data_IF_646304604382
#
_entry.id   IF_646304604382
#
_cell.length_a   1.000
_cell.length_b   1.000
_cell.length_c   1.000
_cell.angle_alpha   90.00
_cell.angle_beta   90.00
_cell.angle_gamma   90.00
#
_symmetry.space_group_name_H-M   'P 1'
#
loop_
_entity.id
_entity.type
_entity.pdbx_description
1 polymer ?
#
# COMPACT_ATOMS: atom_id res chain seq x y z
N UNK A 1 2.31 31.37 -6.85
CA UNK A 1 1.36 31.42 -7.90
C UNK A 1 1.33 30.04 -8.01
N UNK A 2 2.15 28.78 -7.67
CA UNK A 2 2.22 27.26 -8.27
C UNK A 2 1.34 26.98 -7.59
N UNK A 3 1.84 27.26 -5.91
CA UNK A 3 0.82 26.32 -5.27
C UNK A 3 -0.73 26.87 -4.65
N UNK A 4 -0.97 27.78 -5.61
CA UNK A 4 -2.23 28.13 -5.64
C UNK A 4 -3.05 26.78 -6.76
N UNK A 5 -2.05 26.68 -7.53
CA UNK A 5 -2.58 25.82 -8.44
C UNK A 5 -2.83 23.93 -7.99
N UNK A 6 -1.17 23.70 -6.99
CA UNK A 6 -1.15 23.15 -6.56
C UNK A 6 -2.86 22.65 -5.34
N UNK A 7 -3.53 23.26 -4.91
CA UNK A 7 -5.07 22.96 -4.15
C UNK A 7 -6.12 23.14 -5.31
N UNK A 8 -5.90 23.78 -6.18
CA UNK A 8 -7.06 23.60 -7.20
C UNK A 8 -7.33 21.98 -7.63
N UNK A 9 -8.15 21.47 -8.16
CA UNK A 9 -8.73 20.76 -8.77
C UNK A 9 -9.24 20.80 -10.00
N UNK A 10 -9.02 21.94 -10.84
CA UNK A 10 -9.55 22.14 -12.16
C UNK A 10 -8.66 21.69 -12.67
N UNK A 11 -8.95 20.65 -13.91
CA UNK A 11 -7.79 19.88 -14.54
C UNK A 11 -6.89 20.96 -15.41
N UNK A 12 -7.49 22.26 -16.02
CA UNK A 12 -6.93 23.18 -16.55
C UNK A 12 -5.55 23.88 -15.29
N UNK A 13 -5.71 23.56 -13.98
CA UNK A 13 -4.72 23.99 -12.88
C UNK A 13 -3.18 22.94 -13.09
N UNK A 14 -3.52 21.86 -13.21
CA UNK A 14 -2.34 20.75 -13.87
C UNK A 14 -1.58 21.39 -14.78
N UNK A 15 -2.23 21.46 -15.86
CA UNK A 15 -1.39 22.09 -17.32
C UNK A 15 -0.80 23.27 -16.87
N UNK A 16 -1.27 24.45 -16.66
CA UNK A 16 -0.94 25.24 -16.20
C UNK A 16 0.29 25.37 -14.99
N UNK A 17 0.56 24.63 -14.18
CA UNK A 17 1.34 24.37 -12.99
C UNK A 17 2.65 23.79 -13.80
N UNK A 18 2.43 22.80 -14.80
CA UNK A 18 3.62 22.33 -15.91
C UNK A 18 3.83 23.41 -17.03
N UNK A 19 3.24 24.28 -17.24
CA UNK A 19 4.06 25.38 -18.04
C UNK A 19 4.91 26.27 -17.38
N UNK A 20 4.11 27.16 -16.58
CA UNK A 20 4.84 27.65 -15.58
C UNK A 20 6.55 27.07 -15.10
N UNK A 21 5.80 25.72 -14.98
CA UNK A 21 7.59 24.86 -14.43
C UNK A 21 8.30 24.96 -15.50
N UNK A 22 7.93 24.34 -16.66
CA UNK A 22 8.39 24.27 -18.09
C UNK A 22 9.47 25.55 -18.38
N UNK A 23 8.19 26.79 -18.35
CA UNK A 23 9.11 28.32 -18.69
C UNK A 23 10.20 29.03 -17.13
N UNK A 24 9.67 28.40 -16.21
CA UNK A 24 10.79 28.37 -15.12
C UNK A 24 12.35 28.16 -15.34
N UNK A 25 12.21 26.15 -15.66
CA UNK A 25 13.15 25.07 -16.44
C UNK A 25 14.17 25.94 -17.52
N UNK A 26 12.88 26.82 -18.51
CA UNK A 26 13.74 27.82 -20.04
C UNK A 26 14.30 28.59 -19.57
N UNK A 27 13.84 29.66 -18.52
CA UNK A 27 14.32 30.96 -18.01
C UNK A 27 15.77 30.81 -17.16
N UNK A 28 16.10 29.62 -16.58
CA UNK A 28 17.09 29.06 -15.75
C UNK A 28 18.33 28.76 -16.72
N UNK A 29 17.50 28.04 -17.43
CA UNK A 29 18.73 27.51 -18.48
C UNK A 29 19.08 28.81 -19.43
N UNK A 30 18.71 29.48 -19.82
CA UNK A 30 18.53 31.01 -20.65
C UNK A 30 19.58 31.95 -19.80
N UNK A 31 20.16 31.72 -18.53
CA UNK A 31 21.21 32.17 -17.94
C UNK A 31 20.17 33.05 -16.51
N UNK A 32 18.72 33.38 -16.36
CA UNK A 32 18.30 33.88 -15.63
C UNK A 32 18.35 33.15 -14.12
N UNK A 33 19.24 33.42 -13.36
CA UNK A 33 19.38 33.08 -12.45
C UNK A 33 18.32 33.25 -11.02
N UNK A 34 17.51 34.22 -11.31
CA UNK A 34 16.45 34.99 -10.44
C UNK A 34 15.34 33.53 -10.08
N UNK A 35 14.84 32.97 -11.19
CA UNK A 35 13.97 32.06 -11.32
C UNK A 35 14.37 30.25 -11.44
N UNK A 36 15.15 30.32 -10.30
CA UNK A 36 15.72 28.68 -9.98
C UNK A 36 14.55 28.00 -9.79
N UNK A 37 14.27 26.52 -10.48
CA UNK A 37 13.40 25.91 -10.26
C UNK A 37 13.92 24.99 -8.72
N UNK A 38 12.76 24.96 -7.78
CA UNK A 38 12.99 24.06 -6.66
C UNK A 38 12.51 22.64 -6.41
N UNK A 39 13.11 22.38 -5.50
CA UNK A 39 12.11 21.00 -5.11
C UNK A 39 10.68 21.08 -5.30
N UNK A 40 10.02 22.09 -4.58
CA UNK A 40 8.88 22.16 -4.16
C UNK A 40 7.53 22.83 -5.43
N UNK A 41 8.49 23.24 -6.64
CA UNK A 41 7.91 23.86 -8.20
C UNK A 41 7.89 22.32 -8.72
N UNK A 42 8.85 21.19 -8.33
CA UNK A 42 8.51 19.76 -9.57
C UNK A 42 6.81 19.08 -8.54
N UNK A 43 7.16 19.20 -7.44
CA UNK A 43 6.56 18.41 -6.34
C UNK A 43 5.14 19.46 -6.61
N UNK A 44 4.76 20.41 -6.50
CA UNK A 44 3.79 21.09 -6.44
C UNK A 44 2.78 21.07 -8.58
N UNK A 45 3.64 20.89 -9.01
CA UNK A 45 3.64 20.11 -10.49
C UNK A 45 2.72 18.84 -10.19
N UNK A 46 3.46 17.76 -9.68
CA UNK A 46 2.81 16.39 -9.57
C UNK A 46 2.05 16.54 -8.95
N UNK A 47 1.64 17.29 -8.10
CA UNK A 47 0.48 17.01 -6.66
C UNK A 47 -0.56 17.55 -7.38
N UNK A 48 -0.75 19.05 -8.46
CA UNK A 48 -1.44 19.38 -9.15
C UNK A 48 -2.02 18.17 -9.95
N UNK A 49 -1.20 17.16 -10.95
CA UNK A 49 -1.43 16.46 -11.61
C UNK A 49 -2.26 15.12 -10.83
N UNK A 50 -2.00 14.76 -9.79
CA UNK A 50 -2.34 13.74 -8.78
C UNK A 50 -3.81 13.71 -8.33
N UNK A 51 -4.10 15.07 -9.19
CA UNK A 51 -5.60 15.75 -8.32
C UNK A 51 -6.48 15.94 -9.70
N UNK A 52 -5.90 15.99 -11.16
CA UNK A 52 -6.74 15.99 -12.13
C UNK A 52 -7.00 14.86 -12.29
N UNK A 53 -8.17 15.01 -12.96
CA UNK A 53 -8.96 13.84 -13.44
C UNK A 53 -8.62 13.72 -15.09
N UNK A 54 -7.72 14.21 -15.87
CA UNK A 54 -7.12 14.06 -17.01
C UNK A 54 -6.54 12.91 -17.77
N UNK A 55 -7.00 12.33 -18.64
CA UNK A 55 -6.04 10.91 -19.12
C UNK A 55 -4.72 11.39 -19.43
N UNK A 56 -3.70 10.41 -19.20
CA UNK A 56 -2.57 10.53 -19.04
C UNK A 56 -1.71 11.31 -17.89
N UNK A 57 -2.62 12.28 -16.77
CA UNK A 57 -1.99 12.34 -15.93
C UNK A 57 -0.83 11.69 -14.61
N UNK A 58 -0.85 10.22 -15.15
CA UNK A 58 0.02 9.74 -14.81
C UNK A 58 1.50 9.23 -15.69
N UNK A 59 1.43 9.17 -17.07
CA UNK A 59 2.38 9.48 -17.82
C UNK A 59 2.93 11.10 -18.08
N UNK A 60 2.42 12.49 -17.45
CA UNK A 60 3.28 13.92 -16.95
C UNK A 60 4.02 13.53 -15.70
N UNK A 61 3.06 13.10 -14.68
CA UNK A 61 3.54 12.77 -13.19
C UNK A 61 5.36 12.06 -13.45
N UNK A 62 5.12 11.17 -13.99
CA UNK A 62 6.43 10.06 -14.88
C UNK A 62 7.24 10.86 -15.42
N UNK A 63 7.00 11.82 -16.37
CA UNK A 63 7.97 12.67 -17.35
C UNK A 63 8.14 13.80 -16.32
N UNK A 64 7.66 15.03 -15.43
CA UNK A 64 8.49 15.53 -14.67
C UNK A 64 9.11 14.98 -13.16
N UNK A 65 8.61 13.40 -12.61
CA UNK A 65 9.42 12.91 -12.22
C UNK A 65 10.77 12.47 -13.02
N UNK A 66 11.24 12.11 -14.14
CA UNK A 66 12.01 11.66 -14.84
C UNK A 66 12.69 12.99 -14.65
N UNK A 67 12.14 14.29 -15.10
CA UNK A 67 13.16 15.65 -15.23
C UNK A 67 13.37 15.63 -14.19
N UNK A 68 12.61 15.99 -13.01
CA UNK A 68 13.93 16.27 -12.05
C UNK A 68 14.67 15.41 -11.67
N UNK A 69 15.02 13.66 -12.14
CA UNK A 69 15.68 13.19 -11.45
C UNK A 69 17.08 13.57 -12.70
N UNK A 70 16.40 13.97 -13.93
CA UNK A 70 17.51 13.94 -14.77
C UNK A 70 18.53 15.46 -14.08
N UNK A 71 17.51 16.71 -14.07
CA UNK A 71 18.43 17.73 -13.66
C UNK A 71 19.21 17.66 -12.28
N UNK A 72 18.49 16.49 -11.44
CA UNK A 72 19.03 16.55 -10.28
C UNK A 72 20.60 15.79 -10.22
N UNK A 73 20.90 15.21 -11.34
CA UNK A 73 22.47 15.29 -11.77
C UNK A 73 22.87 15.64 -12.28
N UNK A 74 22.69 17.29 -12.14
CA UNK A 74 23.44 18.42 -12.63
C UNK A 74 24.17 18.77 -11.39
N UNK A 75 25.51 19.34 -11.71
CA UNK A 75 26.30 20.25 -10.25
C UNK A 75 25.82 21.29 -10.05
N UNK A 76 25.43 21.42 -8.95
CA UNK A 76 24.77 22.70 -8.12
C UNK A 76 23.22 22.63 -8.10
N UNK A 77 22.67 21.61 -8.82
CA UNK A 77 21.13 21.16 -8.81
C UNK A 77 20.78 20.38 -7.52
N UNK A 78 21.42 19.43 -6.57
CA UNK A 78 21.15 18.58 -5.85
C UNK A 78 19.94 19.00 -4.70
N UNK A 79 19.41 19.81 -4.75
CA UNK A 79 18.73 20.94 -4.40
C UNK A 79 17.23 20.18 -4.50
N UNK A 80 17.04 19.78 -6.08
CA UNK A 80 15.68 19.51 -6.80
C UNK A 80 15.59 17.99 -6.76
N UNK A 81 16.59 17.44 -5.74
CA UNK A 81 16.34 15.25 -6.26
C UNK A 81 15.07 15.22 -5.81
N UNK A 82 14.17 14.68 -6.29
CA UNK A 82 12.62 13.82 -5.59
C UNK A 82 13.21 13.34 -4.19
N UNK A 83 12.36 13.36 -3.40
CA UNK A 83 11.85 12.97 -1.85
C UNK A 83 10.74 12.15 -1.71
N UNK A 84 10.81 11.30 -0.70
CA UNK A 84 9.58 10.46 -0.31
C UNK A 84 8.22 11.18 -0.89
N UNK A 85 7.45 12.59 -0.60
CA UNK A 85 6.68 13.15 -1.12
C UNK A 85 6.67 13.15 -3.01
N UNK A 86 7.60 13.55 -3.65
CA UNK A 86 7.39 13.03 -4.71
C UNK A 86 6.95 11.78 -5.27
N UNK A 87 7.88 11.13 -4.72
CA UNK A 87 7.65 9.67 -5.04
C UNK A 87 6.65 8.93 -4.63
N UNK A 88 5.65 9.35 -3.86
CA UNK A 88 3.93 8.72 -3.30
C UNK A 88 2.94 9.55 -3.90
N UNK A 89 2.99 10.62 -4.75
CA UNK A 89 2.64 11.81 -5.50
C UNK A 89 2.26 11.36 -6.75
N UNK A 90 3.62 11.08 -7.37
CA UNK A 90 3.83 9.89 -8.76
C UNK A 90 2.57 8.62 -8.68
N UNK A 91 2.85 7.47 -7.20
CA UNK A 91 2.35 6.70 -6.96
C UNK A 91 0.96 7.21 -7.19
N UNK A 92 0.56 8.15 -6.31
CA UNK A 92 -0.97 8.43 -6.57
C UNK A 92 -1.59 8.52 -7.96
N UNK A 93 -0.78 9.46 -9.02
CA UNK A 93 -1.15 9.12 -9.99
C UNK A 93 -1.14 8.37 -10.53
N UNK A 94 -0.51 7.07 -10.36
CA UNK A 94 -0.55 5.34 -11.24
C UNK A 94 -1.85 5.02 -10.96
N UNK A 95 -2.23 5.23 -9.36
CA UNK A 95 -3.64 4.33 -8.51
C UNK A 95 -4.55 4.30 -9.34
N UNK A 96 -4.95 6.07 -10.19
CA UNK A 96 -6.12 6.62 -10.58
C UNK A 96 -6.00 6.19 -12.35
N UNK A 97 -4.79 5.90 -12.58
CA UNK A 97 -4.62 5.37 -14.30
C UNK A 97 -5.37 4.43 -14.35
N UNK A 98 -5.37 4.09 -16.26
CA UNK A 98 -6.53 3.09 -16.25
C UNK A 98 -5.65 2.49 -17.15
N UNK A 99 -4.09 2.41 -17.21
CA UNK A 99 -2.81 1.48 -17.26
C UNK A 99 -2.94 0.24 -17.07
N UNK A 100 -3.02 -0.73 -17.84
CA UNK A 100 -2.68 -2.38 -17.66
C UNK A 100 -1.39 -2.01 -16.18
N UNK A 101 -0.10 -1.97 -17.20
CA UNK A 101 1.36 -2.11 -16.55
C UNK A 101 1.18 -1.30 -15.37
N UNK A 102 -0.07 -0.94 -15.01
CA UNK A 102 0.28 0.25 -13.98
C UNK A 102 1.13 -0.17 -12.30
N UNK A 103 0.64 -1.37 -11.95
CA UNK A 103 1.37 -2.47 -11.33
C UNK A 103 2.99 -2.54 -11.43
N UNK A 104 3.66 -2.57 -12.65
CA UNK A 104 4.70 -2.80 -13.03
C UNK A 104 5.73 -1.21 -13.02
N UNK A 105 5.01 -0.25 -13.15
CA UNK A 105 5.42 1.29 -13.27
C UNK A 105 5.58 1.58 -11.17
N UNK A 106 4.60 1.06 -10.53
CA UNK A 106 4.46 1.62 -9.66
C UNK A 106 5.72 0.65 -8.57
N UNK A 107 6.15 -0.54 -8.95
CA UNK A 107 7.12 -1.20 -8.87
C UNK A 107 8.56 -1.04 -8.74
N UNK A 108 8.91 -0.17 -10.37
CA UNK A 108 9.71 0.62 -11.13
C UNK A 108 9.64 1.62 -10.00
N UNK A 109 8.99 2.44 -9.57
CA UNK A 109 8.83 3.69 -8.90
C UNK A 109 9.32 3.34 -7.21
N UNK A 110 9.07 2.28 -6.70
CA UNK A 110 9.58 1.91 -5.45
C UNK A 110 11.23 1.47 -5.78
N UNK A 111 11.65 0.42 -6.40
CA UNK A 111 13.06 0.33 -7.16
C UNK A 111 13.51 1.54 -7.44
N UNK A 112 13.27 2.34 -8.16
CA UNK A 112 14.15 4.18 -8.17
C UNK A 112 14.31 4.87 -6.53
N UNK A 113 13.52 4.53 -6.02
CA UNK A 113 13.22 5.55 -4.96
C UNK A 113 14.38 4.63 -3.85
N UNK A 114 14.47 3.23 -3.97
CA UNK A 114 16.00 2.35 -3.10
C UNK A 114 17.20 2.36 -3.76
N UNK A 115 17.04 3.04 -5.22
CA UNK A 115 18.34 3.16 -6.14
C UNK A 115 18.98 4.68 -5.78
N UNK A 116 18.20 5.34 -5.48
CA UNK A 116 18.09 7.19 -4.73
C UNK A 116 18.31 7.32 -3.13
N UNK A 117 18.43 5.76 -2.58
CA UNK A 117 18.52 5.97 -0.78
C UNK A 117 17.40 6.23 -0.67
N UNK A 118 16.18 6.69 -0.65
CA UNK A 118 14.62 7.38 -0.53
C UNK A 118 14.47 6.10 0.03
N UNK A 119 14.11 6.22 1.43
CA UNK A 119 13.28 4.95 2.37
C UNK A 119 11.73 5.22 1.83
N UNK A 120 11.01 4.09 1.38
CA UNK A 120 9.42 4.26 0.96
C UNK A 120 9.23 3.89 2.31
N UNK A 121 7.59 4.15 2.28
CA UNK A 121 6.89 4.40 3.62
C UNK A 121 5.54 3.57 3.34
N UNK A 122 5.09 3.00 4.35
CA UNK A 122 3.95 2.88 4.08
C UNK A 122 2.49 3.01 2.95
N UNK A 123 2.40 4.48 2.98
CA UNK A 123 1.80 5.25 1.73
C UNK A 123 2.36 4.77 0.80
N UNK A 124 3.66 4.86 0.17
CA UNK A 124 4.38 4.22 -0.92
C UNK A 124 3.99 2.65 -1.05
N UNK A 125 4.14 1.88 -0.17
CA UNK A 125 3.90 0.59 0.04
C UNK A 125 1.79 0.43 -0.48
N UNK A 126 1.24 1.16 -0.01
CA UNK A 126 -0.09 0.73 0.27
C UNK A 126 -0.26 1.40 -1.76
N UNK A 127 0.12 2.12 -1.83
CA UNK A 127 -0.17 2.94 -3.31
C UNK A 127 0.13 1.70 -4.28
N UNK A 128 1.43 0.98 -4.34
CA UNK A 128 1.88 0.07 -4.83
C UNK A 128 0.48 -1.30 -4.80
N UNK A 129 0.27 -1.82 -3.64
CA UNK A 129 -1.07 -2.81 -3.36
C UNK A 129 -2.21 -2.19 -4.26
N UNK A 130 -2.59 -1.11 -4.23
CA UNK A 130 -3.84 -0.46 -4.73
C UNK A 130 -3.68 -0.30 -6.30
N UNK A 131 -2.67 0.23 -6.59
CA UNK A 131 -2.35 -0.13 -7.89
C UNK A 131 -2.21 -1.73 -8.96
N UNK A 132 -2.03 -2.30 -8.02
CA UNK A 132 -2.19 -4.16 -8.11
C UNK A 132 -3.83 -4.19 -8.64
N UNK A 133 -4.45 -3.59 -7.11
CA UNK A 133 -6.08 -4.04 -7.26
C UNK A 133 -6.93 -3.60 -7.88
N UNK A 134 -6.40 -2.10 -8.33
CA UNK A 134 -7.50 -1.86 -9.87
C UNK A 134 -6.77 -1.74 -11.03
N UNK A 135 -6.08 -2.82 -11.05
CA UNK A 135 -5.43 -3.44 -12.12
C UNK A 135 -7.11 -4.38 -13.14
N UNK A 136 -7.32 -3.96 -14.24
CA UNK A 136 -8.42 -4.34 -15.12
C UNK A 136 -7.76 -5.03 -15.73
N UNK A 137 -6.71 -5.47 -16.19
CA UNK A 137 -6.45 -6.53 -17.47
C UNK A 137 -6.89 -7.68 -17.43
N UNK A 138 -7.62 -8.13 -19.38
CA UNK A 138 -7.90 -9.47 -19.26
C UNK A 138 -6.70 -10.36 -19.15
N UNK A 139 -5.43 -10.01 -19.80
CA UNK A 139 -4.13 -10.63 -19.71
C UNK A 139 -3.77 -11.34 -18.07
N UNK A 140 -3.85 -12.92 -18.77
CA UNK A 140 -3.72 -13.71 -17.40
C UNK A 140 -1.70 -13.10 -17.22
N UNK A 141 -1.11 -12.84 -17.78
CA UNK A 141 0.81 -12.51 -17.13
C UNK A 141 0.67 -11.41 -16.58
N UNK A 142 -0.19 -10.36 -17.47
CA UNK A 142 0.01 -9.11 -16.48
C UNK A 142 -1.10 -9.47 -14.99
N UNK A 143 -2.06 -10.04 -15.07
CA UNK A 143 -2.48 -10.41 -13.65
C UNK A 143 -1.94 -11.01 -12.88
N UNK A 144 -0.91 -12.28 -13.52
CA UNK A 144 0.05 -12.60 -12.87
C UNK A 144 0.75 -12.18 -11.78
N UNK A 145 1.73 -10.76 -12.86
CA UNK A 145 2.45 -10.29 -12.21
C UNK A 145 1.97 -9.19 -11.62
N UNK A 146 1.02 -8.91 -11.23
CA UNK A 146 0.31 -7.66 -10.41
C UNK A 146 0.31 -8.45 -9.10
N UNK A 147 -0.03 -9.56 -9.31
CA UNK A 147 -0.67 -10.95 -8.14
C UNK A 147 1.18 -10.75 -7.26
N UNK A 148 2.09 -11.21 -8.21
CA UNK A 148 3.29 -10.84 -7.63
C UNK A 148 3.73 -9.88 -6.81
N UNK A 149 3.64 -9.34 -7.46
CA UNK A 149 3.91 -7.47 -7.34
C UNK A 149 3.26 -7.09 -5.70
N UNK A 150 2.23 -7.83 -5.61
CA UNK A 150 1.18 -7.70 -4.58
C UNK A 150 1.57 -8.24 -3.21
N UNK A 151 1.96 -9.81 -3.51
CA UNK A 151 2.54 -10.53 -2.66
C UNK A 151 3.92 -9.96 -2.43
N UNK A 152 4.47 -9.78 -2.84
CA UNK A 152 6.24 -8.98 -2.84
C UNK A 152 6.08 -7.78 -1.98
N UNK A 153 5.47 -6.96 -2.16
CA UNK A 153 4.93 -5.84 -1.11
C UNK A 153 4.80 -6.22 -0.19
N UNK A 154 3.54 -6.79 0.36
CA UNK A 154 3.03 -7.44 1.52
C UNK A 154 4.39 -8.08 2.45
N UNK A 155 5.04 -8.80 1.73
CA UNK A 155 6.13 -8.98 2.67
C UNK A 155 7.46 -8.47 2.59
N UNK A 156 7.59 -7.45 1.73
CA UNK A 156 8.53 -6.05 1.98
C UNK A 156 7.98 -5.11 3.09
N UNK A 157 6.73 -4.86 3.27
CA UNK A 157 6.34 -4.30 4.83
C UNK A 157 6.27 -5.14 5.61
N UNK A 158 5.99 -6.67 5.62
CA UNK A 158 6.34 -7.27 6.93
C UNK A 158 7.71 -7.63 7.22
N UNK A 159 8.87 -7.76 6.33
CA UNK A 159 10.35 -7.70 7.24
C UNK A 159 10.90 -6.35 7.42
N UNK A 160 10.34 -5.19 7.23
CA UNK A 160 10.84 -3.43 7.25
C UNK A 160 10.41 -3.39 8.34
N UNK A 161 11.86 -2.60 9.49
CA UNK A 161 11.89 -2.27 10.57
C UNK A 161 11.06 -1.11 10.73
N UNK A 162 10.92 -0.38 9.30
CA UNK A 162 10.48 1.24 9.56
C UNK A 162 9.10 1.69 9.32
N UNK A 163 8.21 0.65 8.50
CA UNK A 163 7.10 0.35 8.29
C UNK A 163 5.71 -0.87 8.63
N UNK A 164 4.77 -0.49 9.47
CA UNK A 164 3.96 -1.31 9.74
C UNK A 164 2.85 -1.52 9.21
N UNK A 165 2.16 -2.48 8.55
CA UNK A 165 0.64 -2.28 7.91
C UNK A 165 0.07 -1.74 8.51
N UNK A 166 -1.01 -1.48 7.57
CA UNK A 166 -2.63 -0.74 8.44
C UNK A 166 -3.56 -1.70 7.90
N UNK A 167 -4.85 -0.86 8.37
CA UNK A 167 -5.90 -1.74 7.74
C UNK A 167 -6.47 -1.69 6.30
N UNK A 168 -5.60 -0.49 5.54
CA UNK A 168 -5.73 0.03 4.56
C UNK A 168 -4.78 -1.34 3.37
N UNK A 169 -3.54 -1.59 4.04
CA UNK A 169 -2.70 -2.52 3.43
C UNK A 169 -3.70 -3.87 3.07
N UNK A 170 -4.34 -4.42 3.97
CA UNK A 170 -5.14 -5.53 3.99
C UNK A 170 -6.50 -5.75 3.30
N UNK A 171 -6.72 -4.55 3.72
CA UNK A 171 -8.21 -4.29 2.83
C UNK A 171 -8.00 -3.88 1.08
N UNK A 172 -6.52 -3.43 1.01
CA UNK A 172 -6.09 -3.13 -0.87
C UNK A 172 -5.50 -4.77 -0.93
N UNK A 173 -4.91 -5.25 -0.28
CA UNK A 173 -4.33 -6.71 -0.55
C UNK A 173 -5.14 -7.54 -0.82
N UNK A 174 -6.25 -8.12 -0.29
CA UNK A 174 -7.31 -8.75 0.04
C UNK A 174 -8.70 -8.73 -1.36
N UNK A 175 -8.46 -7.63 -1.80
CA UNK A 175 -8.92 -6.90 -2.73
C UNK A 175 -8.21 -7.47 -4.17
N UNK A 176 -6.81 -7.21 -4.33
CA UNK A 176 -6.10 -7.43 -5.05
C UNK A 176 -6.45 -9.05 -5.34
N UNK A 177 -5.92 -9.87 -3.92
CA UNK A 177 -6.35 -11.90 -4.35
C UNK A 177 -7.90 -11.86 -4.92
N UNK A 178 -8.52 -10.80 -4.33
CA UNK A 178 -10.23 -11.59 -4.89
C UNK A 178 -9.96 -11.49 -6.63
N UNK A 179 -9.73 -9.65 -7.09
CA UNK A 179 -9.50 -9.91 -8.18
C UNK A 179 -8.82 -10.33 -9.19
N UNK A 180 -7.38 -10.93 -8.72
CA UNK A 180 -6.25 -11.73 -9.39
C UNK A 180 -6.09 -12.80 -9.53
N UNK A 181 -6.35 -13.21 -8.40
CA UNK A 181 -6.12 -14.56 -8.07
C UNK A 181 -7.14 -15.56 -8.80
N UNK A 182 -6.94 -17.23 -8.64
CA UNK A 182 -7.88 -17.95 -8.67
C UNK A 182 -8.18 -19.05 -8.00
N UNK A 183 -8.72 -19.91 -7.33
CA UNK A 183 -8.98 -20.73 -6.57
C UNK A 183 -8.04 -22.26 -6.86
N UNK A 184 -7.24 -22.36 -5.81
CA UNK A 184 -7.57 -22.06 -4.39
C UNK A 184 -6.68 -21.52 -4.01
N UNK A 185 -5.45 -20.36 -4.77
CA UNK A 185 -4.76 -19.76 -4.50
C UNK A 185 -5.15 -18.80 -3.61
N UNK A 186 -6.31 -17.96 -4.33
CA UNK A 186 -7.22 -17.05 -3.59
C UNK A 186 -7.26 -16.97 -1.98
N UNK A 187 -7.88 -18.31 -2.06
CA UNK A 187 -8.31 -18.58 -0.43
C UNK A 187 -7.11 -18.86 0.32
N UNK A 188 -5.85 -19.46 0.00
CA UNK A 188 -4.73 -19.27 0.71
C UNK A 188 -4.48 -18.05 1.08
N UNK A 189 -4.36 -16.84 0.40
CA UNK A 189 -3.54 -16.41 0.22
C UNK A 189 -4.48 -15.17 1.24
N UNK A 190 -5.77 -15.08 0.96
CA UNK A 190 -6.81 -14.30 2.03
C UNK A 190 -6.40 -14.53 3.16
N UNK A 191 -6.68 -16.11 3.13
CA UNK A 191 -6.60 -16.85 5.00
C UNK A 191 -4.92 -16.05 5.13
N UNK A 192 -4.12 -16.27 4.49
CA UNK A 192 -2.69 -15.69 5.42
C UNK A 192 -2.63 -14.54 5.58
N UNK A 193 -3.34 -13.44 4.69
CA UNK A 193 -4.01 -12.12 5.27
C UNK A 193 -4.53 -11.68 6.23
N UNK A 194 -5.51 -12.51 6.18
CA UNK A 194 -6.21 -12.20 7.99
C UNK A 194 -5.38 -12.88 9.10
N UNK A 195 -4.67 -13.78 8.73
CA UNK A 195 -3.86 -14.14 10.10
C UNK A 195 -2.46 -13.13 10.42
N UNK A 196 -1.71 -12.31 9.18
CA UNK A 196 -0.99 -11.38 9.61
C UNK A 196 -1.81 -10.56 9.65
N UNK A 197 -2.84 -9.81 9.60
CA UNK A 197 -4.06 -8.99 10.27
C UNK A 197 -3.67 -8.96 11.42
N UNK A 198 -4.75 -9.90 11.95
CA UNK A 198 -4.61 -10.72 13.27
C UNK A 198 -3.43 -10.27 14.15
N UNK A 199 -2.25 -10.80 13.50
CA UNK A 199 -1.23 -10.62 14.33
C UNK A 199 -0.65 -9.23 14.51
N UNK A 200 -0.75 -8.54 14.00
CA UNK A 200 -0.56 -7.14 13.34
C UNK A 200 -1.35 -6.30 14.11
N UNK A 201 -2.11 -6.62 14.74
CA UNK A 201 -3.16 -5.93 15.79
C UNK A 201 -4.08 -4.69 14.56
N UNK A 202 -3.91 -5.12 13.54
CA UNK A 202 -4.41 -4.43 11.77
C UNK A 202 -6.40 -4.51 11.67
N UNK A 203 -6.84 -5.70 12.58
CA UNK A 203 -8.76 -6.26 12.02
C UNK A 203 -9.43 -4.87 12.48
N UNK A 204 -10.38 -4.37 11.47
CA UNK A 204 -11.08 -3.78 11.32
C UNK A 204 -12.59 -3.45 10.37
N UNK A 205 -13.73 -3.25 11.12
CA UNK A 205 -14.68 -3.17 10.41
C UNK A 205 -14.15 -3.08 9.25
N UNK A 206 -13.73 -2.49 7.84
CA UNK A 206 -13.80 -2.11 6.77
C UNK A 206 -12.75 -3.85 6.44
N UNK A 207 -11.95 -4.15 7.27
CA UNK A 207 -11.05 -5.20 6.70
C UNK A 207 -11.86 -6.74 6.86
N UNK A 208 -12.82 -6.72 8.45
CA UNK A 208 -14.11 -7.71 8.06
C UNK A 208 -14.89 -8.10 7.30
N UNK A 209 -15.53 -7.00 6.71
CA UNK A 209 -16.41 -6.40 5.60
C UNK A 209 -15.85 -7.07 4.20
N UNK A 210 -14.52 -7.34 3.99
CA UNK A 210 -14.16 -7.49 2.52
C UNK A 210 -13.43 -9.14 2.80
N UNK A 211 -13.47 -9.33 3.61
CA UNK A 211 -13.21 -10.63 3.75
C UNK A 211 -14.67 -11.69 3.75
N UNK A 212 -15.66 -11.04 3.88
CA UNK A 212 -16.86 -11.86 4.14
C UNK A 212 -17.41 -11.66 3.17
N UNK A 213 -17.07 -10.79 2.16
CA UNK A 213 -17.77 -10.78 0.82
C UNK A 213 -16.63 -11.29 -0.41
N UNK A 214 -15.21 -11.68 0.38
CA UNK A 214 -14.46 -12.30 -0.89
C UNK A 214 -14.77 -14.03 -0.75
N UNK A 215 -14.53 -14.33 0.30
CA UNK A 215 -14.78 -15.90 0.43
C UNK A 215 -16.32 -16.64 0.92
N UNK A 216 -16.33 -17.72 0.67
CA UNK A 216 -17.49 -18.76 0.97
C UNK A 216 -17.52 -18.84 2.58
N UNK A 217 -18.58 -19.59 2.71
CA UNK A 217 -19.01 -19.11 4.13
C UNK A 217 -17.96 -20.87 4.73
N UNK A 218 -17.40 -21.80 4.09
CA UNK A 218 -16.75 -22.67 4.66
C UNK A 218 -15.50 -22.07 4.94
N UNK A 219 -14.97 -21.38 4.36
CA UNK A 219 -13.62 -20.92 4.44
C UNK A 219 -13.39 -19.49 5.49
N UNK A 220 -14.92 -18.73 5.78
CA UNK A 220 -15.12 -17.88 7.03
C UNK A 220 -15.47 -19.13 8.14
N UNK A 221 -15.87 -20.06 8.01
CA UNK A 221 -16.02 -21.21 8.85
C UNK A 221 -14.68 -21.35 9.41
N UNK A 222 -13.41 -21.59 9.00
CA UNK A 222 -12.34 -22.21 8.99
C UNK A 222 -11.71 -20.95 9.53
N UNK A 223 -11.60 -19.74 8.71
CA UNK A 223 -10.84 -18.61 9.52
C UNK A 223 -11.75 -18.28 11.03
N UNK A 224 -12.56 -17.85 11.29
CA UNK A 224 -13.38 -17.61 12.44
C UNK A 224 -13.42 -19.01 13.38
N UNK A 225 -13.16 -20.07 13.33
CA UNK A 225 -13.51 -21.13 14.15
C UNK A 225 -12.78 -21.13 15.76
N UNK A 226 -11.53 -20.06 15.50
CA UNK A 226 -11.00 -19.55 16.96
C UNK A 226 -12.11 -18.84 17.33
N UNK A 227 -12.91 -18.32 17.21
CA UNK A 227 -14.20 -17.41 18.09
C UNK A 227 -15.31 -18.11 18.07
N UNK A 228 -15.25 -19.22 18.42
CA UNK A 228 -16.63 -19.86 18.37
C UNK A 228 -17.59 -20.02 17.87
N UNK A 229 -18.97 -20.95 18.06
CA UNK A 229 -19.83 -21.38 17.69
C UNK A 229 -20.85 -19.75 16.96
N UNK A 230 -20.53 -18.50 17.40
CA UNK A 230 -21.44 -17.87 16.05
C UNK A 230 -21.24 -18.13 14.63
N UNK A 231 -22.50 -17.68 14.34
CA UNK A 231 -22.95 -17.60 13.07
C UNK A 231 -21.85 -16.37 12.18
N UNK A 232 -21.23 -16.85 11.28
CA UNK A 232 -20.10 -16.16 10.93
C UNK A 232 -20.21 -14.95 10.02
N UNK A 233 -21.75 -14.33 9.79
CA UNK A 233 -22.17 -13.44 9.10
C UNK A 233 -22.22 -12.28 10.14
N UNK A 234 -22.78 -12.88 11.47
CA UNK A 234 -22.94 -12.06 12.33
C UNK A 234 -22.41 -11.88 13.32
N UNK A 235 -20.79 -11.81 13.35
CA UNK A 235 -19.88 -11.77 14.05
C UNK A 235 -19.49 -10.32 13.95
N UNK A 236 -19.24 -9.39 14.96
CA UNK A 236 -18.59 -7.78 14.65
C UNK A 236 -17.38 -7.55 15.59
N UNK A 237 -16.87 -6.72 15.81
CA UNK A 237 -15.37 -6.40 15.80
C UNK A 237 -15.29 -6.70 17.14
N UNK A 238 -16.31 -6.67 17.98
CA UNK A 238 -16.30 -6.83 19.39
C UNK A 238 -15.92 -8.04 19.92
N UNK A 239 -16.23 -9.13 19.01
CA UNK A 239 -16.19 -10.59 19.33
C UNK A 239 -14.51 -11.10 19.11
N UNK A 240 -13.98 -10.26 18.55
CA UNK A 240 -12.39 -10.22 18.58
C UNK A 240 -11.82 -9.85 19.55
N UNK A 241 -10.53 -10.42 20.11
CA UNK A 241 -9.83 -9.95 21.29
C UNK A 241 -8.94 -8.89 20.81
N UNK A 242 -8.99 -7.87 21.49
CA UNK A 242 -8.72 -6.58 21.63
C UNK A 242 -7.51 -5.85 21.16
N UNK A 243 -6.46 -7.11 21.48
CA UNK A 243 -5.15 -6.62 21.01
C UNK A 243 -5.36 -6.76 19.48
N UNK A 244 -6.13 -7.26 18.58
CA UNK A 244 -6.61 -7.30 16.90
C UNK A 244 -6.85 -6.68 16.47
N UNK A 245 -7.10 -5.36 17.17
CA UNK A 245 -7.70 -4.19 16.66
C UNK A 245 -6.84 -3.36 17.45
N UNK A 246 -5.91 -3.74 18.45
CA UNK A 246 -5.44 -2.35 19.06
C UNK A 246 -4.53 -1.64 18.75
N UNK A 247 -3.74 -1.76 17.23
CA UNK A 247 -3.19 -1.49 15.97
C UNK A 247 -1.57 -1.35 17.84
N UNK A 248 -0.51 -2.66 16.86
CA UNK A 248 0.70 -2.79 17.92
C UNK A 248 1.62 -1.82 17.21
N UNK A 249 2.10 -0.75 18.08
CA UNK A 249 3.29 -0.70 18.05
C UNK A 249 4.28 -1.16 18.05
N UNK A 250 5.40 -1.53 17.06
CA UNK A 250 6.32 -2.32 16.96
C UNK A 250 7.24 -2.29 18.02
N UNK A 251 7.46 -2.62 18.99
CA UNK A 251 8.78 -3.28 19.94
C UNK A 251 8.31 -4.23 20.90
N UNK A 252 8.91 -5.65 20.25
CA UNK A 252 9.08 -6.60 21.02
C UNK A 252 8.83 -7.04 22.39
N UNK A 253 8.07 -7.62 22.75
CA UNK A 253 7.49 -8.23 23.27
C UNK A 253 7.34 -10.20 22.94
N UNK A 254 8.84 -10.53 22.97
CA UNK A 254 8.28 -11.88 23.73
C UNK A 254 7.55 -13.18 23.18
N UNK A 255 7.57 -13.24 21.77
CA UNK A 255 6.91 -14.32 21.32
C UNK A 255 7.42 -15.88 21.47
N UNK A 256 8.41 -15.96 22.15
CA UNK A 256 8.70 -17.42 22.26
C UNK A 256 7.52 -17.78 23.32
N UNK A 257 7.27 -16.78 24.41
CA UNK A 257 6.76 -17.00 25.85
C UNK A 257 5.23 -17.37 25.61
N UNK A 258 4.79 -16.46 24.70
CA UNK A 258 3.24 -16.56 24.71
C UNK A 258 2.73 -17.96 23.75
N UNK A 259 2.92 -18.36 22.58
CA UNK A 259 2.97 -19.89 22.09
C UNK A 259 2.98 -21.05 23.38
N UNK A 260 4.19 -20.54 23.81
CA UNK A 260 4.56 -21.61 24.57
C UNK A 260 3.18 -21.67 26.18
N UNK A 261 2.70 -20.10 26.65
CA UNK A 261 2.00 -20.47 28.03
C UNK A 261 0.84 -20.87 27.40
N UNK A 262 0.12 -20.63 25.95
CA UNK A 262 -0.92 -21.53 25.83
C UNK A 262 -1.08 -22.79 25.68
N UNK A 263 0.09 -22.97 24.84
CA UNK A 263 0.10 -24.35 24.92
C UNK A 263 0.45 -25.16 26.04
N UNK A 264 1.22 -24.51 27.29
CA UNK A 264 1.02 -24.85 28.41
C UNK A 264 -0.28 -24.98 29.11
N UNK A 265 -1.36 -23.73 29.38
CA UNK A 265 -2.55 -24.21 29.59
C UNK A 265 -3.25 -25.20 28.96
N UNK A 266 -3.07 -25.15 28.08
CA UNK A 266 -4.57 -26.26 27.33
C UNK A 266 -3.88 -27.95 27.65
N UNK A 267 -2.52 -27.73 27.59
CA UNK A 267 -2.32 -29.20 27.67
C UNK A 267 -2.83 -29.70 29.57
N UNK A 268 -3.01 -28.70 30.35
CA UNK A 268 -3.42 -28.53 31.40
C UNK A 268 -4.67 -29.27 31.86
N UNK A 269 -5.07 -28.24 31.12
CA UNK A 269 -7.25 -28.56 30.86
C UNK A 269 -7.35 -29.95 30.52
N UNK A 270 -6.80 -30.11 29.33
CA UNK A 270 -6.77 -31.78 28.97
C UNK A 270 -6.23 -32.93 29.98
N UNK A 271 -5.06 -32.38 31.03
CA UNK A 271 -5.00 -33.34 31.97
C UNK A 271 -6.16 -33.69 33.19
N UNK A 272 -6.35 -32.64 33.62
CA UNK A 272 -7.69 -32.06 34.31
C UNK A 272 -9.30 -32.76 33.95
N UNK A 273 -9.43 -33.02 32.78
CA UNK A 273 -10.63 -33.33 31.83
C UNK A 273 -10.58 -34.83 32.07
N UNK A 274 -9.10 -35.10 31.72
CA UNK A 274 -9.12 -36.54 31.81
C UNK A 274 -9.30 -37.16 33.06
N UNK A 275 -8.46 -36.51 34.27
CA UNK A 275 -8.49 -37.18 35.45
C UNK A 275 -10.04 -37.33 35.80
N UNK A 276 -11.04 -36.63 35.48
CA UNK A 276 -12.41 -36.49 35.99
C UNK A 276 -13.47 -37.51 34.75
N UNK A 277 -12.66 -37.92 33.86
CA UNK A 277 -13.59 -39.32 33.31
C UNK A 277 -13.08 -40.64 33.28
N UNK A 278 -11.92 -40.82 34.22
CA UNK A 278 -11.48 -41.75 34.70
C UNK A 278 -11.94 -41.72 36.63
N UNK A 279 -12.95 -40.96 37.11
CA UNK A 279 -13.80 -41.59 38.45
C UNK A 279 -14.78 -42.03 38.13
#
# INVERSE_FOLDING_TARGET
MLNAFAKSVLPAAAEKAEDILQKMIRLNTNGDKDVKPDRISFTTCINAWSKSDQNGSASRALAILKLMEDLSREKGLVKISPDIVTYNLVLKCLVSDSFDDKALKAEAIISKMKKRKVKADIMSYNSVIQCCCTTRSKDINMRGHALRIANETLLKISKSEHTTPNPFTFNFYIKACDRLAREPDKSKLIKAAWYYCCSSGQVSQPVLSIIRNTLSISHLEDIFRTIGTKDVRKIRLSDFPSEWSAGILPRYASTQSHQQNTLKKNKQNERRHQRLRNR
#
